data_IF_397771903989
#
_entry.id   IF_397771903989
#
_cell.length_a   1.000
_cell.length_b   1.000
_cell.length_c   1.000
_cell.angle_alpha   90.00
_cell.angle_beta   90.00
_cell.angle_gamma   90.00
#
_symmetry.space_group_name_H-M   'P 1'
#
loop_
_entity.id
_entity.type
_entity.pdbx_description
1 polymer ?
#
# COMPACT_ATOMS: atom_id res chain seq x y z
N UNK A 1 5.91 -4.17 -3.50
CA UNK A 1 5.39 -4.63 -1.99
C UNK A 1 5.56 -5.83 -1.57
N UNK A 2 5.34 -6.19 -0.03
CA UNK A 2 5.93 -7.42 0.10
C UNK A 2 5.32 -8.82 -0.11
N UNK A 3 4.00 -8.17 -0.85
CA UNK A 3 3.20 -9.49 -1.24
C UNK A 3 3.48 -9.62 -2.89
N UNK A 4 4.79 -9.50 -3.75
CA UNK A 4 4.56 -9.08 -5.20
C UNK A 4 5.06 -10.43 -5.60
N UNK A 5 5.82 -10.75 -5.15
CA UNK A 5 6.62 -12.30 -5.63
C UNK A 5 5.61 -13.51 -5.20
N UNK A 6 6.66 -14.55 -5.58
CA UNK A 6 6.00 -16.03 -4.89
C UNK A 6 4.92 -16.54 -5.08
N UNK A 7 4.11 -15.77 -6.18
CA UNK A 7 2.91 -16.05 -6.61
C UNK A 7 2.29 -17.06 -7.53
N UNK A 8 3.35 -17.84 -7.86
CA UNK A 8 3.60 -18.79 -9.16
C UNK A 8 2.31 -20.05 -8.76
N UNK A 9 2.65 -20.63 -7.21
CA UNK A 9 1.39 -21.83 -7.18
C UNK A 9 -0.07 -20.90 -7.46
N UNK A 10 -0.23 -20.09 -6.15
CA UNK A 10 -1.20 -19.69 -6.06
C UNK A 10 -2.04 -19.33 -7.84
N UNK A 11 -1.43 -18.49 -8.75
CA UNK A 11 -1.69 -18.33 -10.13
C UNK A 11 -2.06 -19.63 -10.70
N UNK A 12 -1.15 -21.02 -10.53
CA UNK A 12 -1.40 -21.89 -11.09
C UNK A 12 -2.89 -22.54 -10.34
N UNK A 13 -2.59 -22.50 -9.51
CA UNK A 13 -4.35 -22.71 -8.47
C UNK A 13 -5.67 -21.94 -9.05
N UNK A 14 -5.90 -20.59 -9.29
CA UNK A 14 -6.35 -19.33 -9.84
C UNK A 14 -6.85 -20.48 -11.14
N UNK A 15 -5.74 -20.47 -12.17
CA UNK A 15 -6.03 -20.86 -13.41
C UNK A 15 -6.72 -21.89 -13.62
N UNK A 16 -6.43 -23.25 -12.69
CA UNK A 16 -7.50 -24.65 -12.71
C UNK A 16 -9.04 -24.23 -12.36
N UNK A 17 -9.24 -23.00 -10.96
CA UNK A 17 -10.41 -22.77 -11.21
C UNK A 17 -11.58 -21.54 -12.12
N UNK A 18 -10.39 -21.30 -13.04
CA UNK A 18 -10.82 -20.22 -14.01
C UNK A 18 -11.13 -21.61 -15.43
N UNK A 19 -10.92 -22.56 -15.31
CA UNK A 19 -10.67 -23.01 -17.18
C UNK A 19 -12.07 -23.27 -17.22
N UNK A 20 -11.53 -22.86 -18.87
CA UNK A 20 -13.06 -22.92 -19.56
C UNK A 20 -13.57 -21.63 -19.78
N UNK A 21 -13.12 -20.10 -19.15
CA UNK A 21 -13.27 -18.89 -19.19
C UNK A 21 -12.52 -18.26 -21.03
N UNK A 22 -13.44 -17.92 -21.40
CA UNK A 22 -13.16 -17.67 -22.92
C UNK A 22 -13.65 -16.08 -23.26
N UNK A 23 -12.72 -15.37 -24.14
CA UNK A 23 -12.99 -13.91 -24.47
C UNK A 23 -14.83 -13.57 -25.46
N UNK A 24 -15.80 -14.93 -25.47
CA UNK A 24 -16.69 -14.62 -25.77
C UNK A 24 -17.86 -15.10 -24.98
N UNK A 25 -17.28 -15.12 -23.52
CA UNK A 25 -18.58 -15.51 -22.88
C UNK A 25 -18.63 -14.01 -21.82
N UNK A 26 -20.60 -13.71 -21.68
CA UNK A 26 -21.09 -12.97 -20.75
C UNK A 26 -20.03 -12.59 -19.93
N UNK A 27 -20.24 -11.32 -19.19
CA UNK A 27 -19.32 -10.83 -18.28
C UNK A 27 -19.88 -11.29 -16.77
N UNK A 28 -21.64 -11.77 -17.06
CA UNK A 28 -22.27 -11.99 -15.75
C UNK A 28 -21.77 -13.92 -15.27
N UNK A 29 -21.05 -14.62 -16.61
CA UNK A 29 -20.46 -15.76 -16.75
C UNK A 29 -19.20 -15.65 -16.08
N UNK A 30 -18.39 -14.76 -16.24
CA UNK A 30 -16.94 -14.28 -15.70
C UNK A 30 -17.13 -14.31 -14.65
N UNK A 31 -17.85 -13.09 -13.82
CA UNK A 31 -18.16 -13.05 -12.75
C UNK A 31 -18.65 -14.08 -12.01
N UNK A 32 -19.30 -14.43 -12.09
CA UNK A 32 -19.63 -16.05 -11.35
C UNK A 32 -18.77 -16.81 -11.38
N UNK A 33 -17.34 -16.74 -12.05
CA UNK A 33 -16.60 -17.49 -11.50
C UNK A 33 -15.50 -17.16 -10.70
N UNK A 34 -15.67 -15.72 -10.30
CA UNK A 34 -14.93 -15.07 -9.93
C UNK A 34 -14.83 -15.99 -8.10
N UNK A 35 -15.11 -15.86 -7.86
CA UNK A 35 -15.45 -16.36 -6.36
C UNK A 35 -15.07 -17.98 -6.16
N UNK A 36 -14.90 -18.78 -7.05
CA UNK A 36 -14.33 -20.17 -7.26
C UNK A 36 -12.92 -19.85 -6.97
N UNK A 37 -12.06 -19.09 -8.02
CA UNK A 37 -11.12 -18.42 -8.20
C UNK A 37 -10.34 -18.02 -6.88
N UNK A 38 -11.48 -16.89 -6.28
CA UNK A 38 -10.62 -16.54 -4.24
C UNK A 38 -10.75 -17.23 -3.81
N UNK A 39 -11.41 -18.56 -3.69
CA UNK A 39 -11.60 -19.59 -2.77
C UNK A 39 -10.15 -20.49 -3.10
N UNK A 40 -9.53 -20.59 -4.18
CA UNK A 40 -8.60 -21.69 -4.91
C UNK A 40 -7.41 -20.56 -4.11
N UNK A 41 -7.37 -19.20 -4.22
CA UNK A 41 -6.21 -18.34 -4.14
C UNK A 41 -6.05 -18.19 -1.88
N UNK A 42 -7.46 -18.40 -1.41
CA UNK A 42 -7.59 -18.29 0.03
C UNK A 42 -6.60 -19.06 0.96
N UNK A 43 -5.99 -20.87 0.84
CA UNK A 43 -5.07 -21.13 1.12
C UNK A 43 -3.35 -20.59 0.91
N UNK A 44 -3.18 -19.66 0.18
CA UNK A 44 -2.01 -18.64 0.26
C UNK A 44 -2.14 -17.41 1.29
N UNK A 45 -2.84 -17.09 1.97
CA UNK A 45 -2.42 -16.64 3.19
C UNK A 45 -2.82 -14.94 2.79
N UNK A 46 -1.84 -14.28 3.09
CA UNK A 46 -1.77 -12.47 2.38
C UNK A 46 -1.68 -12.70 1.08
N UNK A 47 -0.68 -13.50 0.28
CA UNK A 47 -0.96 -12.90 -1.11
C UNK A 47 -2.87 -13.37 -1.67
N UNK A 48 -3.35 -14.39 -1.18
CA UNK A 48 -4.22 -15.00 -1.36
C UNK A 48 -5.52 -13.78 -1.22
N UNK A 49 -5.24 -13.02 0.17
CA UNK A 49 -6.20 -12.07 0.44
C UNK A 49 -5.93 -10.80 -0.99
N UNK A 50 -5.12 -10.40 -2.39
CA UNK A 50 -5.18 -10.21 -3.37
C UNK A 50 -4.89 -11.05 -3.99
N UNK A 51 -6.14 -11.83 -4.17
CA UNK A 51 -5.66 -13.10 -5.84
C UNK A 51 -5.45 -12.24 -6.93
N UNK A 52 -6.28 -11.48 -7.38
CA UNK A 52 -6.31 -10.49 -8.65
C UNK A 52 -4.50 -9.55 -9.01
N UNK A 53 -3.63 -9.59 -9.53
CA UNK A 53 -2.99 -8.92 -9.67
C UNK A 53 -1.79 -9.35 -10.73
N UNK A 54 -0.40 -8.68 -10.70
CA UNK A 54 0.75 -8.92 -11.90
C UNK A 54 0.73 -10.34 -11.96
N UNK A 55 1.54 -11.10 -13.51
CA UNK A 55 1.91 -11.94 -13.37
C UNK A 55 3.17 -11.59 -13.96
N UNK A 56 4.44 -12.28 -13.33
CA UNK A 56 5.59 -12.04 -13.89
C UNK A 56 5.75 -13.37 -14.72
N UNK A 57 6.85 -13.31 -15.68
CA UNK A 57 6.76 -14.20 -17.06
C UNK A 57 5.78 -14.46 -17.90
N UNK A 58 5.19 -12.84 -17.97
CA UNK A 58 4.46 -12.90 -19.02
C UNK A 58 4.19 -11.47 -19.64
N UNK A 59 4.38 -11.78 -20.90
CA UNK A 59 4.51 -9.99 -21.25
C UNK A 59 3.40 -9.09 -21.07
N UNK A 60 4.17 -7.94 -20.61
CA UNK A 60 5.23 -7.16 -20.90
C UNK A 60 6.20 -7.20 -19.45
N UNK A 61 5.74 -8.10 -18.70
CA UNK A 61 6.68 -8.58 -17.51
C UNK A 61 7.85 -9.36 -17.88
N UNK A 62 8.68 -9.16 -17.30
CA UNK A 62 10.05 -10.06 -16.84
C UNK A 62 9.88 -11.51 -16.06
N UNK A 63 10.60 -12.26 -16.49
CA UNK A 63 10.35 -13.48 -15.46
C UNK A 63 10.73 -12.80 -13.74
N UNK A 64 10.38 -13.32 -12.51
CA UNK A 64 10.80 -12.95 -11.22
C UNK A 64 12.18 -12.88 -10.90
N UNK A 65 12.97 -13.74 -12.05
CA UNK A 65 14.13 -13.79 -11.29
C UNK A 65 15.29 -12.06 -12.44
N UNK A 66 14.44 -12.06 -13.61
CA UNK A 66 14.83 -10.48 -13.82
C UNK A 66 14.19 -9.28 -13.83
N UNK A 67 13.62 -9.03 -12.55
CA UNK A 67 12.82 -8.25 -11.91
C UNK A 67 14.15 -7.06 -11.47
N UNK A 68 14.65 -7.14 -10.48
CA UNK A 68 15.70 -6.49 -10.35
C UNK A 68 16.71 -5.81 -11.22
N UNK A 69 17.29 -6.45 -12.46
CA UNK A 69 17.62 -6.07 -13.67
C UNK A 69 16.85 -5.26 -14.54
N UNK A 70 15.38 -5.63 -14.43
CA UNK A 70 14.92 -4.72 -14.86
C UNK A 70 14.87 -3.45 -14.85
N UNK A 71 14.57 -3.31 -13.21
CA UNK A 71 14.21 -2.32 -12.62
C UNK A 71 15.29 -1.29 -12.44
N UNK A 72 16.54 -2.23 -12.10
CA UNK A 72 17.76 -1.45 -12.20
C UNK A 72 18.11 -0.67 -13.76
N UNK A 73 17.73 -1.26 -14.60
CA UNK A 73 17.94 -0.18 -15.91
C UNK A 73 17.58 0.47 -15.82
N UNK A 74 16.21 0.31 -15.64
CA UNK A 74 15.35 1.54 -15.68
C UNK A 74 15.73 2.71 -14.69
N UNK A 75 16.69 2.64 -13.45
CA UNK A 75 16.42 3.43 -12.50
C UNK A 75 17.08 5.01 -13.01
N UNK A 76 17.86 5.17 -13.36
CA UNK A 76 18.53 6.30 -13.54
C UNK A 76 17.80 7.72 -14.27
N UNK A 77 16.35 6.90 -15.56
CA UNK A 77 15.80 7.34 -15.88
C UNK A 77 14.60 7.76 -15.60
N UNK A 78 14.46 7.64 -13.77
CA UNK A 78 13.25 7.33 -13.59
C UNK A 78 13.58 8.20 -11.74
N UNK A 79 12.90 8.93 -11.71
CA UNK A 79 12.88 9.79 -10.53
C UNK A 79 11.26 8.86 -9.63
N UNK A 80 11.69 8.82 -7.84
CA UNK A 80 11.16 7.92 -7.48
C UNK A 80 10.20 9.08 -5.96
N UNK A 81 9.29 8.85 -6.19
CA UNK A 81 8.62 9.39 -4.45
C UNK A 81 7.87 8.62 -4.21
N UNK A 82 8.37 7.80 -3.25
CA UNK A 82 7.49 6.06 -2.30
C UNK A 82 7.25 6.35 -0.96
N UNK A 83 6.26 6.31 -0.60
CA UNK A 83 6.20 5.81 0.82
C UNK A 83 5.19 4.79 0.92
N UNK A 84 4.64 5.16 2.48
CA UNK A 84 3.68 4.25 2.96
C UNK A 84 3.20 5.17 4.60
N UNK A 85 2.19 4.32 5.16
CA UNK A 85 1.27 5.19 6.09
C UNK A 85 1.94 4.76 7.34
N UNK A 86 1.71 5.15 8.31
CA UNK A 86 2.29 4.76 9.60
C UNK A 86 1.95 3.47 9.84
N UNK A 87 0.44 3.28 9.68
CA UNK A 87 -0.81 2.42 10.81
C UNK A 87 -1.04 1.63 9.33
N UNK A 88 -0.50 1.43 8.42
CA UNK A 88 -1.18 0.93 6.60
C UNK A 88 -1.98 -0.35 7.30
N UNK A 89 -1.57 -1.35 8.33
CA UNK A 89 -2.46 -2.32 8.20
C UNK A 89 -3.96 -2.42 9.08
N UNK A 90 -3.58 -1.10 10.04
CA UNK A 90 -4.76 -0.86 10.79
C UNK A 90 -6.24 -0.76 10.43
N UNK A 91 -6.14 -0.50 8.57
CA UNK A 91 -7.26 -0.45 8.14
C UNK A 91 -8.26 -2.27 8.28
N UNK A 92 -7.18 -3.20 7.87
CA UNK A 92 -7.48 -4.44 7.61
C UNK A 92 -7.25 -5.22 8.66
N UNK A 93 -7.28 -5.10 9.86
CA UNK A 93 -6.45 -6.17 10.92
C UNK A 93 -8.27 -6.27 11.31
N UNK A 94 -9.03 -5.99 10.81
CA UNK A 94 -10.97 -6.54 11.71
C UNK A 94 -10.60 -8.01 10.85
N UNK A 95 -10.24 -7.85 9.53
CA UNK A 95 -10.13 -9.19 8.21
C UNK A 95 -9.67 -10.00 8.57
N UNK A 96 -8.24 -9.84 10.10
CA UNK A 96 -7.63 -11.08 10.14
C UNK A 96 -8.65 -12.05 11.49
N UNK A 97 -9.16 -13.22 11.23
CA UNK A 97 -9.45 -13.85 12.39
C UNK A 97 -9.11 -14.01 13.34
N UNK A 98 -8.05 -14.37 13.59
CA UNK A 98 -7.46 -15.42 14.65
C UNK A 98 -6.76 -13.73 15.59
N UNK A 99 -6.24 -12.61 14.86
CA UNK A 99 -5.96 -11.24 15.07
C UNK A 99 -6.86 -10.82 15.95
N UNK A 100 -7.85 -10.45 15.28
CA UNK A 100 -9.29 -9.96 15.82
C UNK A 100 -9.65 -10.20 17.56
N UNK A 101 -9.16 -11.86 17.07
CA UNK A 101 -9.89 -12.74 18.70
C UNK A 101 -8.79 -12.09 19.60
N UNK A 102 -7.36 -12.12 19.49
CA UNK A 102 -6.28 -11.63 20.74
C UNK A 102 -6.74 -10.07 20.63
N UNK A 103 -7.14 -9.17 19.39
CA UNK A 103 -7.23 -7.55 20.66
C UNK A 103 -8.62 -7.20 20.80
N UNK A 104 -9.20 -8.50 21.18
CA UNK A 104 -10.61 -7.97 22.27
C UNK A 104 -10.46 -8.10 23.35
N UNK A 105 -9.24 -8.13 24.09
CA UNK A 105 -8.81 -8.64 25.87
C UNK A 105 -8.36 -6.65 26.05
N UNK A 106 -8.96 -6.86 26.99
CA UNK A 106 -9.06 -5.37 27.63
C UNK A 106 -8.19 -4.42 27.94
N UNK A 107 -7.18 -5.67 28.76
CA UNK A 107 -5.75 -5.05 29.34
C UNK A 107 -4.50 -4.90 28.39
N UNK A 108 -4.36 -5.82 27.85
CA UNK A 108 -3.52 -6.74 26.73
C UNK A 108 -3.84 -6.28 25.17
N UNK A 109 -4.92 -5.59 24.76
CA UNK A 109 -5.74 -5.90 23.38
C UNK A 109 -4.72 -4.75 22.64
N UNK A 110 -4.61 -3.58 23.48
CA UNK A 110 -3.95 -2.20 22.54
C UNK A 110 -2.56 -2.44 22.72
N UNK A 111 -1.96 -2.87 22.80
CA UNK A 111 -0.53 -3.18 23.06
C UNK A 111 -0.45 -4.08 21.51
N UNK A 112 -0.99 -5.39 21.98
CA UNK A 112 -1.33 -6.40 20.64
C UNK A 112 -1.47 -5.90 19.38
N UNK A 113 -2.43 -4.93 19.27
CA UNK A 113 -3.17 -4.75 17.81
C UNK A 113 -1.81 -3.69 17.53
N UNK A 114 -1.28 -2.85 18.30
CA UNK A 114 0.15 -1.93 18.39
C UNK A 114 0.91 -2.32 17.10
N UNK A 115 1.83 -3.79 17.92
CA UNK A 115 2.60 -4.50 17.82
C UNK A 115 2.28 -5.06 16.66
N UNK A 116 0.82 -6.29 16.43
CA UNK A 116 0.15 -6.48 15.04
C UNK A 116 0.21 -5.39 14.29
N UNK A 117 -0.36 -4.15 14.26
CA UNK A 117 -0.16 -3.50 13.44
C UNK A 117 0.89 -2.60 13.11
N UNK A 118 2.38 -2.51 13.53
CA UNK A 118 3.46 -2.42 13.15
C UNK A 118 4.33 -3.08 12.08
N UNK A 119 3.79 -4.83 12.66
CA UNK A 119 4.73 -5.57 12.23
C UNK A 119 4.15 -5.69 11.33
N UNK A 120 2.46 -6.40 10.45
CA UNK A 120 2.35 -6.26 9.11
C UNK A 120 2.52 -5.04 8.16
N UNK A 121 2.42 -3.89 9.24
CA UNK A 121 2.57 -2.61 7.81
C UNK A 121 4.30 -2.41 7.91
N UNK A 122 5.39 -3.06 8.63
CA UNK A 122 6.53 -3.74 8.48
C UNK A 122 6.50 -4.48 7.52
N UNK A 123 6.28 -5.33 6.82
CA UNK A 123 6.01 -6.91 6.49
C UNK A 123 5.69 -6.12 5.21
N UNK A 124 4.47 -5.74 4.61
CA UNK A 124 3.83 -5.88 3.25
C UNK A 124 4.22 -4.12 2.66
N UNK A 125 4.56 -3.04 3.88
CA UNK A 125 4.49 -2.01 3.23
C UNK A 125 6.06 -1.39 3.48
N UNK A 126 6.29 -1.27 4.77
CA UNK A 126 7.34 -0.03 5.05
C UNK A 126 8.83 -0.71 4.45
N UNK A 127 9.01 -2.53 4.61
CA UNK A 127 10.96 -3.14 4.45
C UNK A 127 10.51 -3.37 3.20
N UNK A 128 9.64 -3.69 2.14
CA UNK A 128 9.69 -3.53 0.60
C UNK A 128 10.04 -2.17 -0.04
N UNK A 129 9.43 -1.65 0.80
CA UNK A 129 9.38 0.20 0.08
C UNK A 129 10.77 0.47 0.45
N UNK A 130 11.41 0.29 1.19
CA UNK A 130 12.84 0.78 1.82
C UNK A 130 13.71 0.10 1.16
N UNK A 131 13.21 -1.41 0.82
CA UNK A 131 14.33 -2.08 -0.12
C UNK A 131 14.46 -1.81 -1.58
N UNK A 132 13.31 -1.40 -1.87
CA UNK A 132 12.89 -0.89 -3.16
C UNK A 132 14.11 0.66 -3.64
N UNK A 133 13.61 1.68 -2.62
CA UNK A 133 14.10 2.98 -2.95
C UNK A 133 15.65 2.42 -2.70
N UNK A 134 16.02 2.09 -1.91
CA UNK A 134 17.57 2.02 -1.21
C UNK A 134 18.29 1.44 -2.67
N UNK A 135 17.96 -0.07 -3.88
CA UNK A 135 17.70 -0.41 -5.01
C UNK A 135 17.81 0.58 -5.62
N UNK A 136 16.90 1.41 -6.09
CA UNK A 136 16.69 2.37 -6.97
C UNK A 136 17.83 3.29 -6.70
N UNK A 137 18.30 4.29 -5.42
CA UNK A 137 19.14 4.66 -5.32
C UNK A 137 21.04 4.24 -5.79
N UNK A 138 20.77 2.94 -5.39
CA UNK A 138 21.93 2.17 -5.77
C UNK A 138 22.48 1.81 -7.25
N UNK A 139 21.29 1.82 -7.74
CA UNK A 139 21.08 1.65 -9.50
C UNK A 139 21.63 3.13 -10.39
N UNK A 140 21.77 4.40 -9.82
CA UNK A 140 21.84 5.72 -10.00
C UNK A 140 20.44 6.58 -10.26
N UNK A 141 19.45 6.24 -10.00
CA UNK A 141 18.16 6.82 -9.78
C UNK A 141 18.04 7.60 -8.41
N UNK A 142 17.19 8.71 -8.88
CA UNK A 142 16.88 9.30 -7.31
C UNK A 142 15.72 9.05 -6.70
N UNK A 143 15.58 8.39 -5.61
CA UNK A 143 14.55 8.29 -4.24
C UNK A 143 14.40 9.00 -3.46
N UNK A 144 12.98 9.10 -3.27
CA UNK A 144 12.92 9.99 -1.87
C UNK A 144 11.94 9.30 -1.30
N UNK A 145 11.78 8.90 -0.06
CA UNK A 145 11.11 8.61 0.99
C UNK A 145 10.11 8.96 1.91
N UNK A 146 8.93 8.52 1.65
CA UNK A 146 8.02 9.47 3.10
C UNK A 146 7.31 8.28 3.74
N UNK A 147 6.46 8.87 5.10
CA UNK A 147 6.27 8.60 5.99
C UNK A 147 5.08 9.08 6.45
N UNK A 148 3.35 9.24 5.85
CA UNK A 148 2.47 9.64 6.85
C UNK A 148 1.94 9.10 7.84
N UNK A 149 1.72 10.46 8.52
CA UNK A 149 1.25 9.76 10.19
C UNK A 149 0.15 10.70 10.18
N UNK A 150 -0.30 11.23 9.28
CA UNK A 150 -1.69 12.01 9.88
C UNK A 150 -3.02 10.89 10.60
N UNK A 151 -3.48 11.59 11.43
CA UNK A 151 -4.35 10.75 11.89
C UNK A 151 -5.42 11.74 12.31
N UNK A 152 -6.79 11.65 11.65
CA UNK A 152 -7.76 12.79 12.53
C UNK A 152 -7.87 12.21 13.75
N UNK A 153 -8.15 13.25 15.11
CA UNK A 153 -8.32 13.52 16.14
C UNK A 153 -9.08 12.73 16.96
N UNK A 154 -8.61 11.73 17.57
CA UNK A 154 -9.27 10.32 18.31
C UNK A 154 -9.57 9.23 17.44
N UNK A 155 -9.47 9.36 16.10
CA UNK A 155 -9.76 8.40 15.17
C UNK A 155 -9.49 6.80 15.74
N UNK A 156 -10.10 5.85 15.75
CA UNK A 156 -9.78 4.22 15.66
C UNK A 156 -9.00 3.95 14.76
N UNK A 157 -8.47 4.50 13.52
CA UNK A 157 -8.05 4.26 12.49
C UNK A 157 -6.70 4.23 13.11
N UNK A 158 -6.51 5.68 13.08
CA UNK A 158 -5.00 5.93 13.27
C UNK A 158 -4.20 6.63 12.08
N UNK A 159 -3.14 6.85 11.66
CA UNK A 159 -2.63 6.50 10.25
C UNK A 159 -2.88 5.36 9.56
N UNK A 160 -4.15 4.83 9.62
CA UNK A 160 -4.21 4.17 8.05
C UNK A 160 -3.89 3.73 6.73
N UNK A 161 -3.86 3.16 6.32
CA UNK A 161 -4.36 2.90 4.83
C UNK A 161 -5.13 4.23 4.06
N UNK A 162 -4.74 4.39 2.97
CA UNK A 162 -5.26 5.28 1.94
C UNK A 162 -5.43 7.04 2.67
N UNK A 163 -4.75 7.20 4.14
CA UNK A 163 -5.58 8.17 4.90
C UNK A 163 -4.77 9.59 4.33
N UNK A 164 -3.60 9.54 3.28
CA UNK A 164 -3.45 10.25 2.07
C UNK A 164 -3.88 11.12 1.16
N UNK A 165 -5.05 10.36 0.82
CA UNK A 165 -5.67 10.70 -0.35
C UNK A 165 -6.67 11.63 -0.12
N UNK A 166 -6.87 11.93 1.34
CA UNK A 166 -7.72 13.36 1.32
C UNK A 166 -6.88 14.09 1.64
N UNK A 167 -5.85 14.00 1.96
CA UNK A 167 -4.25 15.06 1.71
C UNK A 167 -4.09 15.68 0.50
N UNK A 168 -4.51 14.53 -0.46
CA UNK A 168 -3.74 15.09 -2.09
C UNK A 168 -5.19 15.31 -2.72
N UNK A 169 -6.45 15.08 -2.27
CA UNK A 169 -7.19 14.84 -3.75
C UNK A 169 -8.64 15.40 -3.05
N UNK A 170 -9.83 15.78 -4.06
CA UNK A 170 -11.06 15.81 -3.36
C UNK A 170 -11.27 17.22 -2.55
N UNK A 171 -12.81 16.78 -2.17
CA UNK A 171 -13.17 18.17 -1.02
C UNK A 171 -14.08 17.84 -0.30
N UNK A 172 -15.09 18.70 0.73
CA UNK A 172 -14.92 18.14 2.02
C UNK A 172 -16.48 17.14 1.74
N UNK A 173 -17.21 17.43 0.11
CA UNK A 173 -17.85 16.45 0.12
C UNK A 173 -17.79 15.24 -0.32
N UNK A 174 -16.66 14.95 -1.11
CA UNK A 174 -16.16 13.78 -1.49
C UNK A 174 -15.62 12.92 -0.64
N UNK A 175 -15.26 13.06 0.78
CA UNK A 175 -15.03 12.93 1.78
C UNK A 175 -15.64 12.75 2.72
N UNK A 176 -17.39 13.24 2.32
CA UNK A 176 -18.06 13.19 3.47
C UNK A 176 -18.81 11.52 3.77
N UNK A 177 -18.64 11.56 5.14
CA UNK A 177 -18.91 10.13 5.50
C UNK A 177 -17.57 9.45 5.42
N UNK A 178 -16.30 9.45 5.27
CA UNK A 178 -15.00 8.77 5.12
C UNK A 178 -14.69 8.49 6.86
N UNK A 179 -15.12 7.14 7.33
CA UNK A 179 -15.00 7.27 8.56
C UNK A 179 -13.60 7.20 9.31
N UNK A 180 -12.61 7.90 8.23
CA UNK A 180 -11.26 7.72 8.23
C UNK A 180 -10.89 9.04 8.77
N UNK A 181 -11.59 9.99 8.19
CA UNK A 181 -11.85 11.50 8.69
C UNK A 181 -12.31 11.90 9.62
N UNK A 182 -13.67 11.02 10.37
CA UNK A 182 -14.20 11.46 11.87
C UNK A 182 -13.37 11.59 13.24
N UNK A 183 -13.79 13.10 13.55
CA UNK A 183 -13.34 13.53 14.46
C UNK A 183 -12.34 14.79 14.33
N UNK A 184 -11.97 14.96 12.63
CA UNK A 184 -11.32 16.41 12.19
C UNK A 184 -12.00 17.37 11.61
N UNK A 185 -11.47 18.36 11.96
CA UNK A 185 -12.19 19.63 11.23
C UNK A 185 -11.98 19.60 9.52
N UNK A 186 -12.50 20.01 8.72
CA UNK A 186 -12.07 19.92 7.51
C UNK A 186 -10.93 21.29 7.03
N UNK A 187 -11.04 22.31 7.58
CA UNK A 187 -10.31 23.59 7.15
C UNK A 187 -8.63 22.89 7.76
N UNK A 188 -8.49 21.84 8.79
CA UNK A 188 -7.44 21.74 10.04
C UNK A 188 -7.18 20.32 8.76
N UNK A 189 -7.69 19.48 8.28
CA UNK A 189 -7.22 18.81 6.96
C UNK A 189 -7.16 19.70 5.88
N UNK A 190 -7.30 20.59 5.61
CA UNK A 190 -6.56 21.16 4.65
C UNK A 190 -5.24 22.25 4.88
N UNK A 191 -5.39 22.56 6.01
CA UNK A 191 -3.90 22.97 6.64
C UNK A 191 -2.93 22.18 6.16
N UNK A 192 -2.89 20.88 6.81
CA UNK A 192 -2.31 19.98 6.61
C UNK A 192 -2.18 19.42 5.10
N UNK A 193 -3.29 19.50 3.80
CA UNK A 193 -3.68 18.58 2.67
C UNK A 193 -2.80 19.67 1.99
N UNK A 194 -2.84 21.15 2.31
CA UNK A 194 -2.06 21.90 1.37
C UNK A 194 -0.54 21.97 1.51
N UNK A 195 -0.02 21.63 2.84
CA UNK A 195 1.91 21.24 3.00
C UNK A 195 2.20 19.83 2.75
N UNK A 196 1.01 18.85 2.21
CA UNK A 196 1.48 17.65 1.65
C UNK A 196 1.33 17.85 0.29
N UNK A 197 0.11 18.94 -0.69
CA UNK A 197 0.42 19.24 -1.57
C UNK A 197 1.39 19.50 -2.43
N UNK A 198 2.15 20.43 -1.38
CA UNK A 198 3.30 20.79 -1.72
C UNK A 198 4.39 20.57 -1.61
N UNK A 199 4.76 18.83 -1.17
CA UNK A 199 5.61 18.35 -1.24
C UNK A 199 5.80 17.18 -2.55
N UNK A 200 4.22 16.76 -3.05
CA UNK A 200 4.06 16.46 -4.33
C UNK A 200 4.35 17.03 -5.54
N UNK A 201 4.10 18.37 -5.41
CA UNK A 201 3.88 19.42 -6.39
C UNK A 201 5.71 19.78 -6.60
N UNK A 202 6.09 19.88 -5.12
CA UNK A 202 7.79 19.87 -5.17
C UNK A 202 8.58 18.59 -6.23
N UNK A 203 8.38 17.75 -5.90
CA UNK A 203 8.47 16.38 -6.13
C UNK A 203 8.29 16.44 -8.19
N UNK A 204 7.04 16.83 -8.37
CA UNK A 204 6.68 16.48 -9.27
C UNK A 204 7.66 17.21 -10.99
N UNK A 205 7.90 19.07 -9.60
CA UNK A 205 8.61 19.89 -10.54
C UNK A 205 9.96 19.49 -10.47
N UNK A 206 10.97 18.72 -10.11
CA UNK A 206 11.99 18.48 -9.59
C UNK A 206 12.81 18.89 -8.60
N UNK A 207 11.87 19.88 -7.58
CA UNK A 207 12.21 20.98 -6.75
C UNK A 207 12.50 20.46 -5.44
N UNK A 208 12.45 18.99 -4.90
CA UNK A 208 11.85 18.15 -3.67
C UNK A 208 13.02 18.39 -2.94
N UNK A 209 13.07 19.01 -1.78
CA UNK A 209 14.08 18.80 -0.62
C UNK A 209 14.59 17.65 -0.17
N UNK A 210 15.96 17.14 -0.41
CA UNK A 210 16.34 15.91 0.54
C UNK A 210 15.90 15.59 1.67
N UNK A 211 15.42 16.75 3.11
CA UNK A 211 14.41 16.44 3.49
C UNK A 211 13.67 17.44 4.41
N UNK A 212 12.34 16.46 4.27
CA UNK A 212 10.78 18.04 5.13
C UNK A 212 10.42 17.04 6.19
N UNK A 213 9.94 17.79 7.35
CA UNK A 213 9.05 16.95 8.27
C UNK A 213 7.52 18.19 8.50
N UNK A 214 6.44 17.45 8.20
CA UNK A 214 5.51 18.49 8.76
C UNK A 214 4.82 17.65 9.68
N UNK A 215 5.10 18.51 11.01
CA UNK A 215 5.08 17.85 11.99
C UNK A 215 3.60 17.00 12.52
N UNK A 216 3.44 15.54 12.93
CA UNK A 216 2.22 14.79 13.02
C UNK A 216 1.64 14.56 11.45
N UNK A 217 2.54 14.65 10.46
CA UNK A 217 1.33 14.50 9.07
C UNK A 217 2.54 13.98 7.99
N UNK A 218 3.89 14.26 7.98
CA UNK A 218 4.30 13.92 6.78
C UNK A 218 6.08 13.95 7.38
N UNK A 219 6.75 12.80 7.15
CA UNK A 219 8.20 12.76 7.33
C UNK A 219 9.01 12.09 5.85
N UNK A 220 9.45 13.38 5.09
CA UNK A 220 10.39 12.63 4.05
C UNK A 220 12.03 12.59 4.14
N UNK A 221 12.69 11.85 3.47
CA UNK A 221 13.98 12.18 3.48
C UNK A 221 14.53 11.61 1.94
N UNK A 222 15.27 11.82 1.42
CA UNK A 222 16.24 11.42 0.06
C UNK A 222 17.05 10.23 0.74
N UNK A 223 16.92 9.16 -0.23
CA UNK A 223 17.63 7.86 0.05
C UNK A 223 18.65 8.00 -0.46
N UNK A 224 19.90 7.93 0.42
CA UNK A 224 21.33 6.94 -0.11
C UNK A 224 21.64 6.13 -0.30
N UNK A 225 22.20 5.83 -1.34
CA UNK A 225 22.48 4.13 -1.82
C UNK A 225 23.36 3.34 -1.08
#
# INVERSE_FOLDING_TARGET
LGISRGRRRMASAMARASRGLTAEMPVEEVLARQAAVERAAAPFGLLGAMPFGTQYGHAPLPPESGIDAAWDAAAPGVDVLIGNTAEEARLFLPGIPWLARLTRLAVVGPLVRRAAVAAVTGIVYGVPGRRFARRHARAGGTAHRYVIRWSAPGSPFGAAHTVDLPLLFGDEEAWRGAGLLGGADWDGIQRDARRVRQVWGDFARGRIPSRQLIPGVLELRRVTG
#
